data_IF_990904141937
#
_entry.id   IF_990904141937
#
_cell.length_a   1.000
_cell.length_b   1.000
_cell.length_c   1.000
_cell.angle_alpha   90.00
_cell.angle_beta   90.00
_cell.angle_gamma   90.00
#
_symmetry.space_group_name_H-M   'P 1'
#
loop_
_entity.id
_entity.type
_entity.pdbx_description
1 polymer ?
#
# COMPACT_ATOMS: atom_id res chain seq x y z
N UNK A 1 -8.53 86.80 34.96
CA UNK A 1 -8.97 86.30 33.37
C UNK A 1 -8.04 85.62 33.07
N UNK A 2 -7.42 84.26 33.40
CA UNK A 2 -6.33 83.52 32.93
C UNK A 2 -6.38 82.03 32.24
N UNK A 3 -6.45 82.35 30.85
CA UNK A 3 -6.36 81.40 29.59
C UNK A 3 -5.40 80.28 30.21
N UNK A 4 -5.99 79.32 30.29
CA UNK A 4 -4.82 77.73 30.16
C UNK A 4 -4.60 77.70 29.20
N UNK A 5 -3.12 77.96 28.16
CA UNK A 5 -3.26 76.95 26.72
C UNK A 5 -2.96 75.41 26.87
N UNK A 6 -3.46 74.86 26.48
CA UNK A 6 -3.47 73.02 26.18
C UNK A 6 -2.35 73.46 25.29
N UNK A 7 -1.63 72.70 25.62
CA UNK A 7 0.16 72.26 24.90
C UNK A 7 -0.46 70.83 23.57
N UNK A 8 -0.65 71.00 22.64
CA UNK A 8 -0.80 69.77 21.37
C UNK A 8 0.36 68.10 21.70
N UNK A 9 1.05 68.23 22.50
CA UNK A 9 2.04 67.16 22.25
C UNK A 9 1.47 66.15 23.25
N UNK A 10 0.30 65.96 23.73
CA UNK A 10 -0.25 64.77 24.62
C UNK A 10 -0.89 63.78 23.06
N UNK A 11 -1.09 64.21 21.95
CA UNK A 11 -2.42 63.61 21.43
C UNK A 11 -1.74 62.64 20.42
N UNK A 12 -0.37 62.92 20.22
CA UNK A 12 0.29 62.02 18.94
C UNK A 12 0.87 60.88 19.96
N UNK A 13 1.24 60.58 21.01
CA UNK A 13 1.43 59.76 21.97
C UNK A 13 0.23 58.30 21.46
N UNK A 14 -0.61 58.37 21.62
CA UNK A 14 -1.77 57.24 21.48
C UNK A 14 -2.25 56.90 20.34
N UNK A 15 -2.02 57.56 19.16
CA UNK A 15 -1.75 57.16 17.71
C UNK A 15 -0.77 55.83 17.62
N UNK A 16 0.37 56.04 18.00
CA UNK A 16 1.22 55.33 17.74
C UNK A 16 1.57 54.32 18.57
N UNK A 17 0.87 54.05 19.67
CA UNK A 17 0.91 52.49 19.76
C UNK A 17 -0.22 51.55 19.79
N UNK A 18 -1.27 51.86 18.55
CA UNK A 18 -2.26 51.24 18.11
C UNK A 18 -1.70 50.94 17.02
N UNK A 19 -0.50 51.45 16.13
CA UNK A 19 0.11 50.72 14.91
C UNK A 19 0.78 49.89 15.18
N UNK A 20 1.71 49.16 16.44
CA UNK A 20 2.80 48.43 16.62
C UNK A 20 1.91 47.04 16.97
N UNK A 21 0.94 47.32 17.49
CA UNK A 21 -0.26 45.77 17.77
C UNK A 21 -0.89 45.03 16.29
N UNK A 22 -1.25 45.96 15.39
CA UNK A 22 -1.23 45.26 14.62
C UNK A 22 -0.46 44.30 13.25
N UNK A 23 0.76 44.02 14.51
CA UNK A 23 1.22 43.04 13.18
C UNK A 23 2.57 41.52 13.75
N UNK A 24 1.53 41.38 14.99
CA UNK A 24 1.70 40.19 15.79
C UNK A 24 0.46 38.70 15.46
N UNK A 25 -0.12 39.60 14.46
CA UNK A 25 -0.54 37.80 13.77
C UNK A 25 -0.05 36.48 13.70
N UNK A 26 0.04 35.82 14.70
CA UNK A 26 0.14 34.38 14.39
C UNK A 26 -0.22 33.67 13.14
N UNK A 27 0.89 34.00 12.15
CA UNK A 27 0.44 33.11 11.13
C UNK A 27 -0.08 31.83 11.32
N UNK A 28 -1.38 31.23 11.38
CA UNK A 28 -1.74 29.79 11.45
C UNK A 28 -0.79 29.08 10.24
N UNK A 29 0.10 28.48 10.79
CA UNK A 29 0.62 26.99 9.93
C UNK A 29 -0.71 26.70 9.58
N UNK A 30 -0.84 26.42 8.07
CA UNK A 30 -1.52 25.78 7.18
C UNK A 30 -1.46 24.40 7.92
N UNK A 31 -1.98 24.01 8.55
CA UNK A 31 -1.69 22.50 8.67
C UNK A 31 -1.85 21.56 7.07
N UNK A 32 -0.98 21.51 6.39
CA UNK A 32 -0.95 20.60 5.38
C UNK A 32 -1.58 19.89 5.93
N UNK A 33 -3.11 19.33 5.06
CA UNK A 33 -3.53 18.56 5.18
C UNK A 33 -3.40 17.39 3.86
N UNK A 34 -2.57 16.81 4.90
CA UNK A 34 -1.55 15.32 4.30
C UNK A 34 -2.94 15.02 4.00
N UNK A 35 -3.19 14.60 2.18
CA UNK A 35 -4.14 13.79 1.62
C UNK A 35 -4.37 12.43 2.42
N UNK A 36 -5.08 11.88 2.60
CA UNK A 36 -5.43 10.59 3.65
C UNK A 36 -5.18 9.99 2.06
N UNK A 37 -4.00 8.59 2.51
CA UNK A 37 -3.98 7.39 1.50
C UNK A 37 -4.75 7.04 1.84
N UNK A 38 -6.01 7.00 1.15
CA UNK A 38 -7.26 5.98 1.21
C UNK A 38 -6.68 4.84 0.81
N UNK A 39 -6.59 3.34 1.47
CA UNK A 39 -6.75 2.38 1.33
C UNK A 39 -7.98 2.11 0.85
N UNK A 40 -8.56 1.50 -0.78
CA UNK A 40 -9.38 0.64 -1.43
C UNK A 40 -10.52 -0.03 -0.47
N UNK A 41 -11.56 0.48 -0.16
CA UNK A 41 -11.92 -0.46 0.92
C UNK A 41 -12.42 -1.59 -0.51
N UNK A 42 -12.15 -3.24 -0.08
CA UNK A 42 -12.32 -4.18 -1.01
C UNK A 42 -13.46 -4.91 -0.45
N UNK A 43 -13.88 -4.76 0.40
CA UNK A 43 -15.59 -5.24 0.77
C UNK A 43 -16.51 -3.98 0.43
N UNK A 44 -17.76 -4.41 0.80
CA UNK A 44 -19.21 -3.92 0.27
C UNK A 44 -19.20 -2.99 1.71
N UNK A 45 -19.40 -2.31 2.25
CA UNK A 45 -19.79 -1.49 3.03
C UNK A 45 -21.23 -2.01 3.84
N UNK A 46 -21.79 -2.02 2.72
CA UNK A 46 -23.19 -2.97 3.69
C UNK A 46 -23.37 -4.19 3.80
N UNK A 47 -22.53 -5.17 3.57
CA UNK A 47 -22.07 -6.53 3.83
C UNK A 47 -21.83 -7.04 4.96
N UNK A 48 -22.37 -7.66 5.70
CA UNK A 48 -22.43 -8.51 6.92
C UNK A 48 -22.22 -9.67 7.24
N UNK A 49 -20.78 -9.83 7.41
CA UNK A 49 -20.22 -11.44 7.39
C UNK A 49 -20.27 -11.36 9.20
N UNK A 50 -21.01 -13.14 9.26
CA UNK A 50 -21.01 -13.66 10.15
C UNK A 50 -20.16 -13.83 10.68
N UNK A 51 -19.67 -13.99 12.61
CA UNK A 51 -18.52 -14.39 13.22
C UNK A 51 -19.09 -15.61 13.72
N UNK A 52 -18.16 -16.81 13.04
CA UNK A 52 -18.37 -18.30 13.10
C UNK A 52 -17.79 -18.14 14.84
N UNK A 53 -18.44 -19.50 15.56
CA UNK A 53 -17.94 -19.39 16.72
C UNK A 53 -16.64 -20.40 16.75
N UNK A 54 -15.59 -19.65 17.10
CA UNK A 54 -13.79 -20.64 17.56
C UNK A 54 -13.95 -21.29 18.92
N UNK A 55 -14.68 -20.42 19.81
CA UNK A 55 -14.65 -20.92 21.23
C UNK A 55 -13.76 -22.67 21.26
N UNK A 56 -14.42 -23.58 20.37
CA UNK A 56 -13.45 -25.04 20.58
C UNK A 56 -12.16 -24.99 19.86
N UNK A 57 -11.67 -24.04 19.59
CA UNK A 57 -9.87 -24.05 18.55
C UNK A 57 -9.25 -23.89 19.95
N UNK A 58 -8.39 -24.95 19.75
CA UNK A 58 -7.27 -24.85 20.52
C UNK A 58 -5.72 -24.21 20.52
N UNK A 59 -6.08 -24.01 19.47
CA UNK A 59 -4.64 -23.23 18.66
C UNK A 59 -4.95 -22.56 17.18
N UNK A 60 -4.41 -21.43 16.68
CA UNK A 60 -4.19 -20.72 15.44
C UNK A 60 -3.22 -20.39 15.08
N UNK A 61 -2.64 -21.11 14.17
CA UNK A 61 -1.04 -21.00 13.49
C UNK A 61 -1.32 -20.20 12.25
N UNK A 62 -0.97 -19.23 11.94
CA UNK A 62 0.02 -18.74 10.47
C UNK A 62 1.00 -18.90 10.34
N UNK A 63 1.06 -19.53 8.80
CA UNK A 63 2.80 -19.97 8.88
C UNK A 63 2.51 -18.63 7.49
N UNK A 64 3.99 -18.27 7.54
CA UNK A 64 4.37 -17.56 6.43
C UNK A 64 5.48 -17.34 6.30
N UNK A 65 6.57 -16.37 5.31
CA UNK A 65 8.22 -16.79 4.90
C UNK A 65 8.75 -15.04 5.66
N UNK A 66 10.12 -15.38 5.23
CA UNK A 66 10.65 -14.19 5.95
C UNK A 66 11.65 -13.27 4.92
N UNK A 67 11.26 -13.49 3.41
CA UNK A 67 11.77 -13.45 2.16
C UNK A 67 11.31 -12.31 1.54
N UNK A 68 10.27 -11.39 1.76
CA UNK A 68 8.94 -10.80 1.14
C UNK A 68 9.35 -9.48 1.74
N UNK A 69 9.71 -8.58 2.18
CA UNK A 69 9.95 -7.74 2.37
C UNK A 69 8.79 -6.39 1.62
N UNK A 70 7.91 -5.50 1.91
CA UNK A 70 8.09 -5.37 4.12
C UNK A 70 6.62 -6.08 4.19
N UNK A 71 6.14 -6.91 3.14
CA UNK A 71 4.80 -7.65 3.89
C UNK A 71 5.18 -8.67 4.80
N UNK A 72 6.77 -9.75 4.82
CA UNK A 72 6.65 -10.70 6.30
C UNK A 72 8.87 -10.82 5.95
N UNK A 73 9.38 -10.09 7.25
CA UNK A 73 11.04 -10.65 6.93
C UNK A 73 11.50 -10.63 8.15
N UNK A 74 12.56 -10.51 8.48
CA UNK A 74 12.79 -10.57 9.78
C UNK A 74 13.76 -9.05 9.82
N UNK A 75 13.25 -8.39 11.33
CA UNK A 75 13.82 -7.19 10.82
C UNK A 75 15.31 -6.99 11.82
N UNK A 76 15.78 -5.91 12.26
CA UNK A 76 17.06 -5.30 12.78
C UNK A 76 17.43 -6.31 14.75
N UNK A 77 16.25 -6.67 14.88
CA UNK A 77 16.48 -7.60 16.04
C UNK A 77 16.40 -8.43 16.20
N UNK A 78 16.35 -9.34 15.30
CA UNK A 78 16.18 -10.92 14.31
C UNK A 78 14.75 -11.26 15.00
N UNK A 79 13.46 -10.56 14.68
CA UNK A 79 12.17 -11.27 15.38
C UNK A 79 11.25 -10.20 13.81
N UNK A 80 10.15 -12.02 13.88
CA UNK A 80 9.44 -11.38 12.84
C UNK A 80 8.85 -10.27 12.56
N UNK A 81 8.41 -9.79 11.33
CA UNK A 81 7.85 -8.43 11.31
C UNK A 81 7.18 -8.29 10.05
N UNK A 82 6.43 -7.47 9.55
CA UNK A 82 5.98 -6.48 8.17
C UNK A 82 4.39 -7.00 8.05
N UNK A 83 3.96 -6.16 7.02
CA UNK A 83 2.34 -6.35 6.90
C UNK A 83 1.69 -7.37 7.53
N UNK A 84 1.82 -8.63 6.62
CA UNK A 84 1.60 -9.40 6.93
C UNK A 84 1.15 -9.97 8.37
N UNK A 85 2.18 -9.97 9.30
CA UNK A 85 2.82 -10.12 10.20
C UNK A 85 1.62 -9.56 11.46
N UNK A 86 1.27 -8.01 11.43
CA UNK A 86 0.74 -7.12 11.91
C UNK A 86 -0.88 -7.49 11.57
N UNK A 87 -0.81 -7.32 10.49
CA UNK A 87 -2.29 -7.91 10.10
C UNK A 87 -3.17 -9.32 10.58
N UNK A 88 -2.02 -10.31 10.48
CA UNK A 88 -2.10 -11.35 11.31
C UNK A 88 -2.20 -11.00 13.25
N UNK A 89 -1.59 -10.25 13.65
CA UNK A 89 -1.65 -9.92 15.37
C UNK A 89 -3.25 -9.27 15.40
N UNK A 90 -3.46 -8.42 14.70
CA UNK A 90 -4.49 -7.33 14.44
C UNK A 90 -6.12 -8.63 14.11
N UNK A 91 -5.86 -9.32 13.58
CA UNK A 91 -6.70 -10.17 13.19
C UNK A 91 -6.87 -11.14 14.39
N UNK A 92 -6.17 -11.22 15.41
CA UNK A 92 -6.33 -12.47 15.99
C UNK A 92 -6.69 -11.75 17.52
N UNK A 93 -6.75 -10.28 17.25
CA UNK A 93 -6.83 -9.60 18.50
C UNK A 93 -8.58 -9.47 18.29
N UNK A 94 -8.81 -9.45 17.26
CA UNK A 94 -10.08 -8.99 16.31
C UNK A 94 -11.23 -10.01 17.45
N UNK A 95 -10.82 -11.02 16.59
CA UNK A 95 -10.94 -12.32 16.80
C UNK A 95 -11.25 -13.06 18.69
N UNK A 96 -10.70 -12.36 19.74
CA UNK A 96 -10.38 -12.49 20.56
C UNK A 96 -9.19 -13.61 20.85
N UNK A 97 -8.43 -14.29 20.35
CA UNK A 97 -7.70 -15.30 19.82
C UNK A 97 -6.14 -14.69 20.49
N UNK A 98 -5.80 -13.74 20.88
CA UNK A 98 -4.75 -13.33 21.01
C UNK A 98 -3.75 -14.30 21.63
N UNK A 99 -4.30 -14.82 22.85
CA UNK A 99 -3.54 -16.22 23.67
C UNK A 99 -3.03 -17.41 22.56
N UNK A 100 -3.78 -17.70 21.77
CA UNK A 100 -4.27 -18.72 20.80
C UNK A 100 -3.49 -18.97 20.08
N UNK A 101 -3.09 -17.41 19.28
CA UNK A 101 -2.66 -16.98 17.50
C UNK A 101 -1.02 -17.27 18.23
N UNK A 102 -0.66 -17.79 16.77
CA UNK A 102 1.16 -18.07 16.59
C UNK A 102 1.42 -17.91 15.18
N UNK A 103 2.53 -17.46 14.94
CA UNK A 103 2.53 -17.03 13.75
C UNK A 103 4.09 -17.66 13.43
N UNK A 104 4.34 -18.55 12.67
CA UNK A 104 5.54 -19.24 12.35
C UNK A 104 5.87 -19.31 10.60
N UNK A 105 7.47 -19.36 10.60
CA UNK A 105 8.30 -18.55 9.19
C UNK A 105 8.36 -20.09 8.85
N UNK A 106 8.09 -20.67 7.83
CA UNK A 106 8.65 -21.94 6.79
C UNK A 106 9.34 -21.15 5.78
N UNK A 107 9.90 -22.03 4.63
CA UNK A 107 10.59 -21.13 3.44
C UNK A 107 9.15 -21.62 2.28
N UNK A 108 9.05 -20.33 1.26
CA UNK A 108 7.68 -20.70 0.25
C UNK A 108 7.57 -21.71 -0.50
N UNK A 109 8.44 -22.70 -0.55
CA UNK A 109 7.70 -24.17 -0.81
C UNK A 109 7.47 -24.79 -0.39
N UNK A 110 7.42 -24.73 1.37
CA UNK A 110 7.14 -25.89 2.25
C UNK A 110 5.73 -25.15 2.80
N UNK A 111 5.36 -24.25 2.20
CA UNK A 111 3.66 -23.20 2.88
C UNK A 111 2.82 -24.61 2.54
N UNK A 112 2.68 -24.65 1.36
CA UNK A 112 1.76 -25.92 1.11
C UNK A 112 1.11 -27.41 1.24
N UNK A 113 2.76 -27.70 2.06
CA UNK A 113 2.78 -28.52 2.29
C UNK A 113 2.61 -28.76 3.98
N UNK A 114 3.27 -27.73 4.74
CA UNK A 114 3.12 -27.40 5.88
C UNK A 114 1.67 -27.25 6.53
N UNK A 115 1.26 -26.57 5.71
CA UNK A 115 -0.51 -26.42 5.71
C UNK A 115 -1.04 -27.74 5.87
N UNK A 116 -1.06 -28.55 4.58
CA UNK A 116 -1.70 -29.84 4.64
C UNK A 116 -1.39 -30.59 5.49
N UNK A 117 0.15 -31.02 6.37
CA UNK A 117 0.36 -31.71 7.07
C UNK A 117 -0.01 -31.30 8.76
N UNK A 118 -0.89 -29.63 8.98
CA UNK A 118 -1.38 -29.51 9.79
C UNK A 118 -0.74 -28.69 10.36
N UNK A 119 0.64 -28.20 10.21
CA UNK A 119 1.88 -27.76 10.51
C UNK A 119 1.49 -25.99 11.20
N UNK A 120 0.19 -25.64 10.51
CA UNK A 120 -0.44 -24.26 10.29
C UNK A 120 -2.42 -24.53 10.04
N UNK A 121 -2.82 -23.49 10.53
CA UNK A 121 -4.26 -23.48 9.98
C UNK A 121 -4.68 -22.41 8.90
N UNK A 122 -3.85 -21.20 9.08
CA UNK A 122 -3.81 -20.66 7.23
C UNK A 122 -2.35 -20.11 7.02
N UNK A 123 -2.04 -19.65 5.66
CA UNK A 123 -1.17 -19.00 4.84
C UNK A 123 -1.04 -17.82 5.05
N UNK A 124 -0.45 -16.62 5.44
CA UNK A 124 -0.47 -15.30 5.01
C UNK A 124 1.20 -14.94 4.72
N UNK A 125 1.13 -14.96 3.47
CA UNK A 125 2.50 -15.09 3.10
C UNK A 125 2.69 -14.86 1.53
N UNK A 126 1.55 -14.25 0.82
CA UNK A 126 1.26 -13.50 -0.64
C UNK A 126 1.23 -14.22 -1.63
N UNK A 127 0.55 -15.91 -0.99
CA UNK A 127 0.50 -16.96 -2.12
C UNK A 127 -0.69 -16.23 -3.31
N UNK A 128 -0.33 -16.11 -4.44
CA UNK A 128 -0.90 -16.34 -5.41
C UNK A 128 -2.17 -16.84 -6.18
N UNK A 129 -3.58 -16.41 -5.49
CA UNK A 129 -4.61 -17.01 -5.71
C UNK A 129 -4.69 -17.46 -7.05
N UNK A 130 -4.24 -18.96 -7.93
CA UNK A 130 -4.64 -19.51 -9.28
C UNK A 130 -5.94 -20.71 -9.13
N UNK A 131 -6.28 -21.06 -10.17
CA UNK A 131 -7.49 -21.84 -10.09
C UNK A 131 -7.06 -23.07 -10.14
N UNK A 132 -5.91 -23.83 -9.97
CA UNK A 132 -5.37 -24.70 -9.46
C UNK A 132 -5.17 -24.74 -7.93
N UNK A 133 -4.94 -23.73 -7.54
CA UNK A 133 -4.49 -23.78 -6.27
C UNK A 133 -6.36 -23.50 -5.54
N UNK A 134 -7.11 -22.91 -5.93
CA UNK A 134 -8.77 -22.58 -5.52
C UNK A 134 -9.09 -24.22 -5.53
N UNK A 135 -9.12 -25.12 -6.36
CA UNK A 135 -9.66 -26.43 -6.35
C UNK A 135 -9.02 -27.05 -5.06
N UNK A 136 -7.85 -26.73 -4.80
CA UNK A 136 -7.02 -27.29 -3.32
C UNK A 136 -7.38 -26.82 -1.97
N UNK A 137 -7.35 -25.31 -1.89
CA UNK A 137 -7.50 -24.44 -1.14
C UNK A 137 -8.61 -23.45 -0.61
N UNK A 138 -9.20 -23.45 0.13
CA UNK A 138 -10.21 -21.87 0.29
C UNK A 138 -8.79 -20.99 0.31
N UNK A 139 -9.53 -19.76 0.09
CA UNK A 139 -8.61 -18.45 0.13
C UNK A 139 -9.79 -17.18 0.72
N UNK A 140 -9.33 -16.50 1.89
CA UNK A 140 -10.25 -15.35 2.44
C UNK A 140 -10.51 -14.41 1.18
N UNK A 141 -11.42 -13.68 1.53
CA UNK A 141 -11.19 -12.19 0.88
C UNK A 141 -9.95 -11.40 0.44
N UNK A 142 -9.75 -10.94 -0.63
CA UNK A 142 -8.99 -9.93 -0.97
C UNK A 142 -8.96 -8.66 0.27
N UNK A 143 -8.05 -8.75 1.11
CA UNK A 143 -7.51 -7.61 1.73
C UNK A 143 -6.28 -6.20 1.19
N UNK A 144 -5.98 -6.13 0.06
CA UNK A 144 -5.28 -5.46 -0.30
C UNK A 144 -5.03 -6.30 -1.84
N UNK A 145 -4.91 -5.20 -2.99
CA UNK A 145 -4.73 -5.29 -4.10
C UNK A 145 -3.34 -4.48 -4.61
N UNK A 146 -2.31 -5.04 -5.33
CA UNK A 146 -1.58 -4.30 -5.82
C UNK A 146 -1.43 -3.95 -7.30
N UNK A 147 -1.60 -2.58 -7.23
CA UNK A 147 -1.63 -1.63 -9.04
C UNK A 147 -0.53 -2.11 -9.72
N UNK A 148 -0.48 -1.82 -11.30
CA UNK A 148 0.12 -1.47 -11.88
C UNK A 148 0.35 0.07 -11.86
N UNK A 149 1.74 0.59 -12.09
CA UNK A 149 1.13 1.95 -12.52
C UNK A 149 2.73 2.49 -13.62
N UNK A 150 2.89 3.60 -13.70
CA UNK A 150 3.89 4.31 -14.70
C UNK A 150 4.69 4.88 -13.71
N UNK A 151 5.91 4.78 -14.01
CA UNK A 151 7.11 6.02 -13.50
C UNK A 151 7.39 6.77 -14.71
N UNK A 152 8.25 7.55 -14.26
CA UNK A 152 8.72 8.55 -15.54
C UNK A 152 9.77 9.45 -14.96
N UNK A 153 10.79 9.97 -15.92
CA UNK A 153 12.04 10.83 -15.37
C UNK A 153 10.88 12.09 -15.42
N UNK A 154 12.07 12.84 -14.20
CA UNK A 154 11.58 14.38 -13.96
C UNK A 154 12.23 14.82 -14.66
N UNK A 155 13.62 14.93 -15.33
CA UNK A 155 14.50 15.66 -16.31
C UNK A 155 13.07 16.04 -17.86
N UNK A 156 12.46 15.06 -17.88
CA UNK A 156 11.60 15.11 -19.22
C UNK A 156 10.52 14.14 -18.85
N UNK A 157 9.51 15.36 -18.07
CA UNK A 157 8.05 14.81 -18.13
C UNK A 157 7.26 14.71 -18.94
N UNK A 158 6.05 13.63 -19.35
CA UNK A 158 4.99 14.03 -20.20
C UNK A 158 4.91 15.05 -20.24
N UNK A 159 3.92 15.59 -21.05
CA UNK A 159 2.87 17.31 -21.56
C UNK A 159 1.59 16.72 -20.47
N UNK A 160 1.50 15.88 -20.02
CA UNK A 160 0.26 15.34 -19.32
C UNK A 160 0.38 14.52 -18.70
N UNK A 161 -0.97 14.33 -17.51
CA UNK A 161 -0.56 13.63 -15.91
C UNK A 161 -1.26 12.16 -16.14
N UNK A 162 -1.98 11.83 -17.10
CA UNK A 162 -2.61 10.40 -17.49
C UNK A 162 -1.41 9.75 -18.87
N UNK A 163 -2.18 8.18 -18.65
CA UNK A 163 -1.05 7.61 -19.51
C UNK A 163 -1.42 7.64 -21.18
N UNK A 164 -2.28 8.93 -21.63
CA UNK A 164 -2.48 9.41 -22.90
C UNK A 164 -1.09 10.03 -23.38
N UNK A 165 -0.94 10.89 -22.45
CA UNK A 165 0.51 11.52 -22.63
C UNK A 165 1.94 10.80 -22.91
N UNK A 166 1.63 9.63 -23.07
CA UNK A 166 2.45 8.84 -23.10
C UNK A 166 2.47 8.00 -24.90
N UNK A 167 1.17 8.42 -25.45
CA UNK A 167 1.46 8.12 -26.37
C UNK A 167 2.34 7.87 -27.55
N UNK A 168 2.68 6.92 -28.18
CA UNK A 168 3.87 7.11 -29.50
C UNK A 168 5.37 7.06 -28.00
N UNK A 169 5.47 7.29 -27.05
CA UNK A 169 6.28 6.99 -26.15
C UNK A 169 7.11 5.76 -25.98
N UNK A 170 7.94 5.25 -25.64
CA UNK A 170 8.90 4.15 -25.47
C UNK A 170 8.75 3.53 -23.89
N UNK A 171 7.96 2.80 -23.76
CA UNK A 171 7.43 2.50 -22.50
C UNK A 171 7.89 1.08 -22.03
N UNK A 172 9.02 0.99 -21.13
CA UNK A 172 9.72 -0.30 -20.60
C UNK A 172 9.09 -1.08 -20.19
N UNK A 173 9.02 -2.60 -20.00
CA UNK A 173 8.54 -3.52 -18.98
C UNK A 173 9.05 -4.55 -18.81
N UNK A 174 8.95 -5.26 -18.22
CA UNK A 174 9.60 -6.80 -18.20
C UNK A 174 8.72 -7.95 -18.89
N UNK A 175 9.94 -8.47 -19.31
CA UNK A 175 9.99 -9.92 -20.08
C UNK A 175 9.20 -10.80 -19.62
N UNK A 176 7.78 -11.24 -20.23
CA UNK A 176 6.84 -12.07 -19.68
C UNK A 176 6.49 -12.07 -18.55
N UNK A 177 6.12 -10.99 -18.16
CA UNK A 177 5.29 -10.63 -16.90
C UNK A 177 3.86 -10.28 -17.22
N UNK A 178 3.04 -10.54 -16.15
CA UNK A 178 1.97 -9.91 -16.35
C UNK A 178 1.78 -8.47 -16.75
N UNK A 179 2.39 -7.78 -16.22
CA UNK A 179 2.81 -6.17 -16.64
C UNK A 179 2.72 -6.39 -17.56
N UNK A 180 3.45 -6.98 -18.78
CA UNK A 180 3.84 -6.86 -20.32
C UNK A 180 2.58 -7.13 -20.66
N UNK A 181 1.86 -8.04 -20.37
CA UNK A 181 0.39 -8.44 -20.98
C UNK A 181 -0.31 -7.77 -20.64
N UNK A 182 -0.77 -7.08 -19.84
CA UNK A 182 -1.52 -5.72 -19.48
C UNK A 182 -1.38 -4.40 -20.02
N UNK A 183 -0.24 -4.17 -20.03
CA UNK A 183 0.34 -2.84 -21.13
C UNK A 183 0.02 -3.22 -22.07
N UNK A 184 0.06 -3.86 -22.96
CA UNK A 184 -0.07 -4.54 -24.49
C UNK A 184 -1.95 -4.31 -24.75
N UNK A 185 -2.35 -4.77 -23.75
CA UNK A 185 -3.57 -4.71 -24.01
C UNK A 185 -4.58 -3.51 -23.34
N UNK A 186 -4.16 -3.06 -22.33
CA UNK A 186 -5.01 -1.74 -21.94
C UNK A 186 -4.34 -0.14 -22.63
N UNK A 187 -2.78 -0.37 -23.42
CA UNK A 187 -2.48 0.61 -23.92
C UNK A 187 -1.71 0.30 -24.99
N UNK A 188 -2.47 -0.18 -26.14
CA UNK A 188 -2.34 -0.47 -27.22
C UNK A 188 -1.20 0.48 -28.28
N UNK A 189 -1.54 1.69 -28.00
CA UNK A 189 -0.49 3.08 -28.73
C UNK A 189 0.88 3.22 -28.48
N UNK A 190 0.98 2.62 -26.99
CA UNK A 190 2.24 2.93 -26.06
C UNK A 190 3.02 1.80 -26.94
N UNK A 191 4.52 2.23 -27.31
CA UNK A 191 5.55 1.41 -27.85
C UNK A 191 6.00 0.97 -26.51
N UNK A 192 6.00 -0.93 -26.25
CA UNK A 192 6.46 -1.31 -25.39
C UNK A 192 8.02 -1.97 -25.88
N UNK A 193 9.12 -1.63 -25.07
CA UNK A 193 9.92 -2.15 -24.81
C UNK A 193 10.44 -3.29 -23.88
N UNK A 194 10.78 -4.12 -23.87
CA UNK A 194 10.68 -5.71 -23.09
C UNK A 194 11.92 -5.46 -22.62
N UNK A 195 12.47 -5.57 -21.20
CA UNK A 195 13.25 -5.98 -20.55
C UNK A 195 13.91 -7.15 -19.80
N UNK A 196 14.92 -7.95 -19.42
CA UNK A 196 14.81 -9.29 -19.15
C UNK A 196 14.42 -9.41 -17.73
N UNK A 197 14.68 -8.59 -16.70
CA UNK A 197 14.47 -8.10 -15.40
C UNK A 197 14.12 -6.99 -15.23
N UNK A 198 13.86 -6.24 -13.58
CA UNK A 198 13.24 -5.11 -12.83
C UNK A 198 14.62 -4.55 -13.08
N UNK A 199 15.57 -4.75 -12.80
CA UNK A 199 16.98 -3.98 -12.59
C UNK A 199 17.53 -3.50 -13.82
N UNK A 200 17.15 -4.11 -14.81
CA UNK A 200 17.61 -3.23 -15.91
C UNK A 200 16.64 -2.50 -16.89
N UNK A 201 15.33 -3.05 -16.43
CA UNK A 201 14.13 -1.58 -16.98
C UNK A 201 14.12 -0.53 -15.73
N UNK A 202 14.50 -0.45 -14.96
CA UNK A 202 14.64 0.10 -13.84
C UNK A 202 16.11 1.25 -14.14
N UNK A 203 17.11 0.70 -14.48
CA UNK A 203 18.42 1.63 -15.15
C UNK A 203 18.06 2.14 -16.19
N UNK A 204 17.03 1.36 -17.33
CA UNK A 204 16.92 2.14 -18.53
C UNK A 204 15.73 3.43 -18.62
N UNK A 205 15.04 3.68 -17.47
CA UNK A 205 14.40 4.79 -17.23
C UNK A 205 15.72 6.01 -16.61
N UNK A 206 16.23 5.51 -15.67
CA UNK A 206 17.55 6.34 -15.19
C UNK A 206 18.37 6.75 -16.28
N UNK A 207 18.70 6.14 -17.18
CA UNK A 207 19.51 6.62 -18.07
C UNK A 207 19.01 7.00 -19.24
N UNK A 208 17.52 7.11 -19.52
CA UNK A 208 16.89 7.97 -20.04
C UNK A 208 16.22 7.35 -21.71
N UNK A 209 16.99 5.49 -21.74
CA UNK A 209 16.37 4.35 -23.09
C UNK A 209 15.23 4.39 -23.26
N UNK A 210 14.54 4.56 -22.31
CA UNK A 210 12.63 4.47 -22.33
C UNK A 210 12.06 5.67 -21.64
N UNK A 211 11.55 6.44 -22.16
CA UNK A 211 10.17 7.47 -21.44
C UNK A 211 9.59 7.30 -20.19
N UNK A 212 9.45 6.18 -20.10
CA UNK A 212 8.50 5.52 -19.42
C UNK A 212 8.72 4.18 -18.99
N UNK A 213 8.21 3.65 -17.66
CA UNK A 213 8.33 1.97 -17.33
C UNK A 213 6.99 1.98 -16.88
N UNK A 214 6.59 0.74 -17.16
CA UNK A 214 5.40 0.38 -16.64
C UNK A 214 5.61 -1.00 -15.67
N UNK A 215 4.94 -1.17 -14.64
CA UNK A 215 5.38 -2.32 -13.59
C UNK A 215 4.64 -2.58 -12.15
N UNK A 216 4.65 -3.26 -11.12
CA UNK A 216 4.21 -3.35 -10.12
C UNK A 216 4.11 -1.73 -9.39
N UNK A 217 3.32 -1.16 -8.78
CA UNK A 217 3.41 0.31 -8.49
C UNK A 217 3.68 0.28 -6.72
N UNK A 218 4.05 -0.63 -6.28
CA UNK A 218 4.78 -0.64 -4.89
C UNK A 218 6.05 -0.79 -5.11
N UNK A 219 6.66 -1.61 -6.27
CA UNK A 219 8.38 -1.85 -6.50
C UNK A 219 8.71 -0.75 -6.92
N UNK A 220 7.85 0.34 -7.82
CA UNK A 220 8.29 1.60 -8.41
C UNK A 220 7.88 2.55 -7.46
N UNK A 221 6.66 2.82 -6.45
CA UNK A 221 6.74 3.49 -5.47
C UNK A 221 8.21 3.64 -4.38
N UNK A 222 8.78 2.42 -4.02
CA UNK A 222 9.94 1.82 -3.00
C UNK A 222 11.07 2.57 -4.09
N UNK A 223 11.38 2.10 -5.05
CA UNK A 223 12.41 2.81 -6.00
C UNK A 223 12.24 3.93 -6.45
N UNK A 224 11.20 4.58 -7.16
CA UNK A 224 11.64 6.06 -6.75
C UNK A 224 11.61 7.18 -5.70
N UNK A 225 11.20 6.61 -4.70
CA UNK A 225 11.42 7.10 -3.61
C UNK A 225 12.81 7.04 -2.40
N UNK A 226 13.84 5.67 -2.89
CA UNK A 226 15.07 4.86 -2.56
C UNK A 226 16.06 5.77 -2.84
N UNK A 227 17.11 5.42 -2.64
CA UNK A 227 18.26 5.82 -2.86
C UNK A 227 18.78 5.61 -4.32
N UNK A 228 18.59 4.29 -4.64
CA UNK A 228 18.74 3.43 -6.19
C UNK A 228 18.41 4.34 -7.02
N UNK A 229 17.13 5.19 -7.35
CA UNK A 229 17.01 6.09 -8.02
C UNK A 229 17.63 7.32 -8.48
N UNK A 230 18.25 7.82 -7.52
CA UNK A 230 19.37 8.90 -7.37
C UNK A 230 18.07 9.93 -7.70
N UNK A 231 16.88 9.57 -7.34
CA UNK A 231 16.16 10.99 -7.11
C UNK A 231 15.26 11.21 -8.85
N UNK A 232 15.89 10.90 -9.53
CA UNK A 232 15.86 10.66 -10.97
C UNK A 232 14.22 10.87 -11.34
N UNK A 233 13.04 9.83 -10.76
CA UNK A 233 12.46 9.56 -11.30
C UNK A 233 10.90 9.76 -10.33
N UNK A 234 9.87 9.72 -10.91
CA UNK A 234 8.46 9.68 -9.56
C UNK A 234 7.74 9.01 -10.41
N UNK A 235 6.75 8.47 -9.79
CA UNK A 235 5.54 7.72 -10.05
C UNK A 235 4.37 8.54 -11.13
N UNK A 236 4.21 7.92 -12.09
CA UNK A 236 3.35 9.11 -13.13
C UNK A 236 2.24 8.23 -13.27
N UNK A 237 0.80 8.45 -13.21
CA UNK A 237 -0.77 7.45 -13.64
C UNK A 237 -1.15 6.36 -13.15
N UNK A 238 -2.38 5.98 -13.01
CA UNK A 238 -2.28 4.63 -12.20
C UNK A 238 -3.01 5.18 -11.05
N UNK A 239 -3.94 4.52 -9.81
CA UNK A 239 -3.52 2.82 -10.15
C UNK A 239 -4.10 2.21 -11.28
N UNK A 240 -3.59 1.13 -11.64
CA UNK A 240 -4.16 -0.21 -12.32
C UNK A 240 -4.64 -0.78 -11.93
N UNK A 241 -5.63 -1.40 -11.89
CA UNK A 241 -6.00 -2.91 -11.00
C UNK A 241 -6.45 -3.89 -12.26
N UNK A 242 -6.55 -4.97 -12.14
CA UNK A 242 -7.31 -5.91 -13.14
C UNK A 242 -7.13 -7.26 -12.30
N UNK A 243 -8.11 -8.15 -12.27
CA UNK A 243 -8.30 -9.19 -11.84
C UNK A 243 -7.34 -10.30 -12.92
N UNK A 244 -7.94 -9.80 -14.05
CA UNK A 244 -7.13 -10.71 -15.01
C UNK A 244 -6.05 -10.86 -15.17
N UNK A 245 -5.22 -9.81 -15.27
CA UNK A 245 -3.45 -10.23 -15.41
C UNK A 245 -3.06 -9.94 -13.75
N UNK A 246 -3.29 -9.39 -12.86
CA UNK A 246 -2.91 -9.46 -11.91
C UNK A 246 -3.00 -9.85 -10.32
N UNK A 247 -4.42 -10.84 -10.83
CA UNK A 247 -5.07 -11.78 -9.83
C UNK A 247 -5.77 -11.11 -9.33
N UNK A 248 -6.36 -11.57 -7.94
CA UNK A 248 -7.76 -10.64 -7.11
C UNK A 248 -6.94 -10.40 -5.80
N UNK A 249 -5.92 -10.37 -5.74
CA UNK A 249 -4.90 -9.40 -4.70
C UNK A 249 -4.60 -10.03 -3.69
N UNK A 250 -3.61 -9.56 -2.67
CA UNK A 250 -3.10 -10.64 -1.22
C UNK A 250 -4.57 -10.97 -0.53
N UNK A 251 -4.51 -12.57 0.04
CA UNK A 251 -5.26 -13.25 0.11
C UNK A 251 -4.46 -14.48 1.58
N UNK A 252 -5.11 -15.06 2.54
CA UNK A 252 -5.12 -15.66 3.74
C UNK A 252 -5.31 -17.04 2.90
N UNK A 253 -4.84 -17.88 2.69
CA UNK A 253 -5.16 -19.30 2.33
C UNK A 253 -5.16 -20.30 3.39
N UNK A 254 -6.45 -21.30 3.27
CA UNK A 254 -6.65 -22.04 4.01
C UNK A 254 -6.82 -23.44 3.57
N UNK A 255 -7.15 -24.90 4.27
CA UNK A 255 -7.10 -25.73 4.13
C UNK A 255 -8.65 -25.75 3.66
N UNK A 256 -9.43 -26.56 2.89
CA UNK A 256 -10.95 -26.51 2.24
C UNK A 256 -11.67 -26.81 3.26
N UNK A 257 -11.29 -27.69 4.27
CA UNK A 257 -12.52 -28.22 5.85
C UNK A 257 -12.21 -27.07 6.80
N UNK A 258 -11.21 -26.11 6.50
CA UNK A 258 -11.35 -24.87 8.01
C UNK A 258 -11.90 -23.93 7.59
N UNK A 259 -13.46 -24.06 7.15
CA UNK A 259 -14.11 -22.99 6.68
C UNK A 259 -14.76 -21.83 7.45
N UNK A 260 -14.82 -22.66 8.83
CA UNK A 260 -15.06 -21.65 10.49
C UNK A 260 -13.95 -21.17 10.39
N UNK A 261 -12.93 -20.73 9.92
CA UNK A 261 -11.85 -20.59 10.19
C UNK A 261 -11.72 -19.46 9.23
N UNK A 262 -11.80 -19.64 7.59
CA UNK A 262 -12.18 -18.51 6.82
C UNK A 262 -12.49 -17.49 7.12
N UNK A 263 -14.01 -18.05 7.16
CA UNK A 263 -14.86 -16.97 7.74
C UNK A 263 -15.24 -16.07 8.60
N UNK A 264 -14.23 -16.84 9.85
CA UNK A 264 -13.83 -16.04 10.89
C UNK A 264 -12.74 -14.43 10.31
N UNK A 265 -11.92 -14.98 10.07
CA UNK A 265 -10.42 -14.30 9.04
C UNK A 265 -11.59 -13.43 8.59
N UNK A 266 -12.62 -13.26 7.77
CA UNK A 266 -13.34 -12.50 6.98
C UNK A 266 -14.02 -11.55 7.41
N UNK A 267 -14.54 -12.28 8.73
CA UNK A 267 -15.62 -10.96 9.69
C UNK A 267 -14.03 -10.35 10.11
N UNK A 268 -13.40 -10.93 10.33
CA UNK A 268 -11.99 -9.64 11.16
C UNK A 268 -11.48 -8.92 9.82
N UNK A 269 -11.08 -9.08 9.13
CA UNK A 269 -10.38 -8.23 8.07
C UNK A 269 -11.53 -7.47 7.32
N UNK A 270 -12.86 -7.35 7.47
CA UNK A 270 -14.04 -6.34 7.27
C UNK A 270 -14.00 -5.59 8.10
N UNK A 271 -14.11 -5.87 9.78
CA UNK A 271 -13.91 -5.36 10.75
C UNK A 271 -12.85 -4.46 10.96
N UNK A 272 -11.28 -4.84 10.29
CA UNK A 272 -10.34 -3.74 10.81
C UNK A 272 -10.08 -3.23 9.56
N UNK A 273 -10.82 -3.37 8.28
CA UNK A 273 -11.16 -2.36 7.02
C UNK A 273 -12.16 -1.20 8.15
N UNK A 274 -12.77 -1.82 8.38
CA UNK A 274 -14.01 -0.40 9.00
C UNK A 274 -14.01 0.48 10.22
N UNK A 275 -12.97 0.40 10.84
CA UNK A 275 -12.32 0.16 12.00
C UNK A 275 -10.88 1.46 12.19
N UNK A 276 -10.57 1.27 10.56
CA UNK A 276 -9.65 1.87 9.84
C UNK A 276 -8.05 1.13 10.51
N UNK A 277 -8.04 0.25 11.35
CA UNK A 277 -6.97 -0.26 11.09
C UNK A 277 -6.15 -0.98 10.52
N UNK A 278 -7.08 -1.53 9.10
CA UNK A 278 -6.12 -2.37 8.21
C UNK A 278 -5.05 -1.17 7.84
N UNK A 279 -6.19 -0.08 7.02
CA UNK A 279 -5.12 1.42 6.81
C UNK A 279 -3.98 1.84 8.13
N UNK A 280 -4.03 2.15 9.42
CA UNK A 280 -3.29 2.14 10.10
C UNK A 280 -1.77 1.12 9.93
N UNK A 281 -2.03 -0.13 9.29
CA UNK A 281 -1.37 -1.07 9.32
C UNK A 281 -0.47 -0.68 7.88
N UNK A 282 -1.57 -0.66 6.75
CA UNK A 282 -0.59 -0.09 5.63
C UNK A 282 0.03 1.08 5.65
N UNK A 283 -0.20 2.33 6.03
CA UNK A 283 0.66 3.09 6.69
C UNK A 283 1.73 2.85 7.42
N UNK A 284 2.09 2.47 8.17
CA UNK A 284 3.50 1.95 8.73
C UNK A 284 4.60 1.25 7.74
N UNK A 285 4.01 0.59 6.64
CA UNK A 285 4.70 -0.08 5.86
C UNK A 285 4.67 1.02 4.69
N UNK A 286 3.67 1.29 4.32
CA UNK A 286 3.56 1.73 2.65
C UNK A 286 3.66 3.13 3.01
N UNK A 287 4.75 4.19 3.27
CA UNK A 287 4.21 5.31 3.37
C UNK A 287 4.27 6.02 2.32
N UNK A 288 3.91 5.52 1.12
CA UNK A 288 3.84 6.22 -0.27
C UNK A 288 2.46 5.73 -0.48
N UNK A 289 1.36 6.61 -1.58
CA UNK A 289 -0.05 6.18 -2.09
C UNK A 289 -0.10 5.36 -2.98
N UNK A 290 -0.04 4.21 -2.88
CA UNK A 290 0.10 3.57 -3.88
C UNK A 290 -1.34 3.33 -4.84
N UNK A 291 -2.00 4.27 -4.32
CA UNK A 291 -4.07 4.27 -5.10
C UNK A 291 -4.06 5.57 -5.20
N UNK A 292 -3.48 6.41 -4.70
CA UNK A 292 -3.85 7.89 -5.04
C UNK A 292 -3.24 8.22 -6.76
N UNK A 293 -3.97 9.20 -7.08
CA UNK A 293 -3.35 10.41 -8.66
C UNK A 293 -2.47 10.94 -8.35
#
# INVERSE_FOLDING_TARGET
>A
MRHSEISPLKIYGFFALCLVMAVMMPRAAAAQERSAVDLPILFDTRERIARPDLSGIVRLRFLTTVDFPPFNFIDQTGKLAGFHVDLVREICRELALTEKCQIQAVTFPELEKALVDGNGEAVAAGVAVTADLRKRFLFSRPFMRLPARFAVTKKAPPAGETAAALDGKRVGVVAASAHEAMLKAFFPRLKAEVFPDRTALLASLKEGKVDAVFGDGMQLAFWTNGTESAGCCRLFDGPYVSEQFLGEGLTIMFRKEDTAIAGAIDHALLALSRNGRLQEIYLRYFPVNLYGG
#
